data_IF_018450298090
#
_entry.id   IF_018450298090
#
_cell.length_a   1.000
_cell.length_b   1.000
_cell.length_c   1.000
_cell.angle_alpha   90.00
_cell.angle_beta   90.00
_cell.angle_gamma   90.00
#
_symmetry.space_group_name_H-M   'P 1'
#
loop_
_entity.id
_entity.type
_entity.pdbx_description
1 polymer ?
#
# COMPACT_ATOMS: atom_id res chain seq x y z
N UNK A 1 -12.05 40.30 11.71
CA UNK A 1 -11.83 40.05 10.07
C UNK A 1 -10.27 38.97 10.42
N UNK A 2 -10.09 38.10 10.21
CA UNK A 2 -9.10 37.23 10.11
C UNK A 2 -8.26 36.91 11.70
N UNK A 3 -8.60 36.13 12.57
CA UNK A 3 -7.41 35.55 12.82
C UNK A 3 -8.20 33.97 13.42
N UNK A 4 -8.43 33.50 12.49
CA UNK A 4 -9.28 32.21 12.66
C UNK A 4 -8.41 31.27 11.29
N UNK A 5 -7.27 31.42 10.98
CA UNK A 5 -6.75 30.99 9.74
C UNK A 5 -5.50 29.90 9.71
N UNK A 6 -4.98 29.88 11.21
CA UNK A 6 -3.85 29.79 10.98
C UNK A 6 -3.53 28.03 11.96
N UNK A 7 -5.02 27.63 12.75
CA UNK A 7 -4.72 26.12 13.42
C UNK A 7 -5.49 25.23 12.74
N UNK A 8 -5.99 25.42 11.47
CA UNK A 8 -6.27 24.29 10.70
C UNK A 8 -5.24 23.41 9.78
N UNK A 9 -3.65 24.01 9.83
CA UNK A 9 -2.77 23.55 8.73
C UNK A 9 -1.76 22.76 9.56
N UNK A 10 -2.05 22.24 10.57
CA UNK A 10 -1.27 21.23 11.81
C UNK A 10 -2.32 20.39 11.91
N UNK A 11 -2.74 20.17 11.59
CA UNK A 11 -4.09 18.66 11.84
C UNK A 11 -4.12 17.60 10.44
N UNK A 12 -3.45 18.20 9.42
CA UNK A 12 -3.30 17.31 8.28
C UNK A 12 -1.94 16.82 7.95
N UNK A 13 -1.37 16.90 8.90
CA UNK A 13 0.02 16.31 8.70
C UNK A 13 0.46 15.35 9.50
N UNK A 14 -0.46 14.82 10.59
CA UNK A 14 -0.18 13.84 11.47
C UNK A 14 -0.80 12.22 11.30
N UNK A 15 -1.89 12.13 10.35
CA UNK A 15 -2.32 11.37 9.50
C UNK A 15 -1.76 10.23 8.97
N UNK A 16 -0.68 10.73 7.98
CA UNK A 16 0.01 9.60 7.72
C UNK A 16 1.62 8.79 8.06
N UNK A 17 1.91 8.42 9.43
CA UNK A 17 3.29 8.38 9.79
C UNK A 17 2.69 6.56 10.47
N UNK A 18 1.03 6.40 10.83
CA UNK A 18 1.10 5.42 11.77
C UNK A 18 0.18 4.35 11.15
N UNK A 19 1.19 4.00 10.35
CA UNK A 19 0.71 2.34 9.65
C UNK A 19 1.73 1.60 8.92
N UNK A 20 2.01 0.69 9.49
CA UNK A 20 3.47 -0.12 9.40
C UNK A 20 4.18 -0.20 10.66
N UNK A 21 3.92 -0.63 11.70
CA UNK A 21 5.30 -1.44 12.41
C UNK A 21 4.85 -2.77 12.24
N UNK A 22 5.61 -3.66 11.07
CA UNK A 22 5.63 -4.71 11.29
C UNK A 22 4.86 -5.54 12.35
N UNK A 23 4.08 -6.35 11.56
CA UNK A 23 3.37 -7.98 12.24
C UNK A 23 4.47 -8.60 11.89
N UNK A 24 5.31 -8.79 12.19
CA UNK A 24 6.43 -10.14 13.05
C UNK A 24 6.17 -10.70 14.18
N UNK A 25 5.58 -11.95 14.81
CA UNK A 25 5.37 -12.48 15.86
C UNK A 25 6.60 -13.27 15.73
N UNK A 26 7.15 -13.00 16.70
CA UNK A 26 8.08 -13.61 17.66
C UNK A 26 7.76 -14.00 18.63
N UNK A 27 7.59 -15.38 19.35
CA UNK A 27 6.97 -15.87 20.39
C UNK A 27 8.03 -15.84 21.40
N UNK A 28 7.65 -14.49 22.42
CA UNK A 28 8.58 -14.94 24.02
C UNK A 28 8.44 -15.88 24.58
N UNK A 29 9.06 -16.42 25.18
CA UNK A 29 9.42 -17.82 26.20
C UNK A 29 8.93 -16.88 27.36
N UNK A 30 7.99 -17.00 28.28
CA UNK A 30 7.66 -16.96 29.31
C UNK A 30 8.66 -17.73 30.51
N UNK A 31 9.47 -17.43 31.01
CA UNK A 31 9.84 -17.99 32.32
C UNK A 31 9.49 -17.91 33.29
N UNK A 32 8.86 -18.39 34.38
CA UNK A 32 7.83 -17.91 35.06
C UNK A 32 8.96 -17.79 36.35
N UNK A 33 8.10 -16.22 37.16
CA UNK A 33 7.95 -15.91 38.25
C UNK A 33 7.17 -15.26 38.40
N UNK A 34 6.61 -15.18 40.32
CA UNK A 34 5.27 -15.28 40.83
C UNK A 34 4.86 -13.11 41.31
N UNK A 35 4.24 -13.39 40.83
CA UNK A 35 3.30 -12.11 41.61
C UNK A 35 3.17 -10.79 41.62
N UNK A 36 2.45 -10.23 41.00
CA UNK A 36 1.48 -8.70 41.02
C UNK A 36 0.83 -8.37 40.05
N UNK A 37 -0.49 -8.91 40.04
CA UNK A 37 -0.91 -8.57 38.57
C UNK A 37 -2.06 -7.33 39.19
N UNK A 38 -2.02 -6.53 39.66
CA UNK A 38 -3.18 -5.49 39.95
C UNK A 38 -2.94 -3.73 39.86
N UNK A 39 -1.56 -3.90 39.40
CA UNK A 39 -1.01 -2.70 39.28
C UNK A 39 -0.74 -1.76 38.27
N UNK A 40 -0.67 -2.60 36.83
CA UNK A 40 -0.46 -2.12 36.17
C UNK A 40 -1.37 -1.69 34.78
N UNK A 41 -2.29 -1.43 35.14
CA UNK A 41 -3.86 -1.10 34.26
C UNK A 41 -4.37 0.61 34.12
N UNK A 42 -3.44 1.38 34.98
CA UNK A 42 -4.32 2.98 35.11
C UNK A 42 -2.96 3.78 34.80
N UNK A 43 -2.16 3.58 34.73
CA UNK A 43 -1.23 4.50 34.40
C UNK A 43 -0.76 4.68 32.26
N UNK A 44 -1.68 4.48 31.28
CA UNK A 44 -2.48 5.13 30.26
C UNK A 44 -1.79 6.50 30.89
N UNK A 45 -0.40 6.73 30.89
CA UNK A 45 0.11 8.39 30.78
C UNK A 45 -0.94 9.30 29.64
N UNK A 46 -1.96 10.85 30.42
CA UNK A 46 -2.04 11.33 29.74
C UNK A 46 -1.42 12.45 28.82
N UNK A 47 -0.96 12.47 27.71
CA UNK A 47 -0.53 12.98 26.75
C UNK A 47 -1.56 13.43 26.07
N UNK A 48 -2.36 14.19 25.45
CA UNK A 48 -3.70 14.26 24.71
C UNK A 48 -4.66 13.13 24.64
N UNK A 49 -6.11 13.64 24.69
CA UNK A 49 -7.41 13.27 25.32
C UNK A 49 -8.00 12.17 24.26
N UNK A 50 -7.49 10.99 23.58
CA UNK A 50 -7.82 10.66 21.91
C UNK A 50 -7.70 9.68 22.14
N UNK A 51 -8.52 8.28 22.35
CA UNK A 51 -8.42 6.87 22.74
C UNK A 51 -8.83 5.92 20.81
N UNK A 52 -7.72 5.37 20.55
CA UNK A 52 -7.72 4.41 19.51
C UNK A 52 -8.84 3.49 19.98
N UNK A 53 -9.90 3.47 19.70
CA UNK A 53 -10.85 2.02 19.64
C UNK A 53 -11.10 0.73 18.39
N UNK A 54 -10.99 -0.09 18.42
CA UNK A 54 -11.36 -1.40 17.92
C UNK A 54 -12.83 -1.60 17.47
N UNK A 55 -13.32 -1.08 15.97
CA UNK A 55 -14.48 -1.54 15.73
C UNK A 55 -15.10 -2.68 15.07
N UNK A 56 -15.44 -3.65 16.51
CA UNK A 56 -15.47 -5.36 16.10
C UNK A 56 -16.66 -5.36 14.96
N UNK A 57 -17.16 -3.94 14.10
CA UNK A 57 -18.28 -4.30 13.69
C UNK A 57 -17.84 -4.07 12.26
N UNK A 58 -16.66 -3.73 12.28
CA UNK A 58 -16.12 -2.66 10.79
C UNK A 58 -14.84 -4.01 10.49
N UNK A 59 -15.04 -4.57 9.20
CA UNK A 59 -15.63 -4.20 8.21
C UNK A 59 -16.84 -5.59 8.53
N UNK A 60 -18.04 -5.80 7.76
CA UNK A 60 -18.44 -6.77 8.21
C UNK A 60 -18.03 -8.28 8.00
N UNK A 61 -18.58 -8.86 8.75
CA UNK A 61 -18.11 -10.51 8.88
C UNK A 61 -17.87 -11.09 7.12
N UNK A 62 -18.22 -10.74 6.39
CA UNK A 62 -18.93 -11.45 4.83
C UNK A 62 -17.55 -10.73 4.18
N UNK A 63 -16.92 -9.63 4.72
CA UNK A 63 -15.77 -9.01 3.78
C UNK A 63 -14.61 -9.95 3.39
N UNK A 64 -14.10 -10.33 5.21
CA UNK A 64 -12.88 -11.28 5.14
C UNK A 64 -12.87 -12.76 4.41
N UNK A 65 -14.01 -13.10 4.51
CA UNK A 65 -13.65 -14.35 2.69
C UNK A 65 -13.68 -13.61 1.77
N UNK A 66 -13.56 -12.41 1.43
CA UNK A 66 -13.60 -12.53 0.10
C UNK A 66 -11.80 -12.00 0.12
N UNK A 67 -11.61 -11.77 1.10
CA UNK A 67 -9.98 -10.46 0.78
C UNK A 67 -9.21 -11.70 0.68
N UNK A 68 -7.52 -11.57 0.34
CA UNK A 68 -6.63 -12.53 -0.22
C UNK A 68 -5.98 -11.48 1.08
N UNK A 69 -4.46 -11.74 0.89
CA UNK A 69 -3.30 -10.86 1.81
C UNK A 69 -3.39 -9.28 1.10
N UNK A 70 -3.78 -8.69 2.30
CA UNK A 70 -4.12 -7.17 2.13
C UNK A 70 -2.75 -7.00 1.99
N UNK A 71 -2.36 -5.46 1.11
CA UNK A 71 -1.30 -4.87 0.69
C UNK A 71 -1.01 -3.57 1.28
N UNK A 72 -2.64 -3.13 0.63
CA UNK A 72 -2.90 -1.66 0.95
C UNK A 72 -4.27 -1.00 1.62
N UNK A 73 -4.21 -0.51 1.58
CA UNK A 73 -5.83 0.66 2.11
C UNK A 73 -5.77 1.80 2.15
N UNK A 74 -6.97 2.13 1.58
CA UNK A 74 -7.15 4.26 1.63
C UNK A 74 -8.70 4.16 1.95
N UNK A 75 -9.12 4.91 2.68
CA UNK A 75 -10.00 5.74 2.88
C UNK A 75 -9.85 7.30 2.21
N UNK A 76 -11.33 7.15 1.67
CA UNK A 76 -11.88 8.42 0.97
C UNK A 76 -12.44 9.38 1.43
N UNK A 77 -12.84 9.10 2.66
CA UNK A 77 -13.20 10.10 3.70
C UNK A 77 -12.99 9.98 5.08
N UNK A 78 -12.83 11.05 5.87
CA UNK A 78 -12.90 10.79 7.66
C UNK A 78 -13.41 9.88 8.21
N UNK A 79 -14.70 9.56 7.81
CA UNK A 79 -14.97 8.36 8.44
C UNK A 79 -15.12 7.04 8.32
N UNK A 80 -13.83 6.66 7.30
CA UNK A 80 -13.87 5.39 6.58
C UNK A 80 -15.04 5.04 6.36
N UNK A 81 -15.73 5.90 5.90
CA UNK A 81 -16.93 5.35 5.37
C UNK A 81 -16.62 4.32 4.08
N UNK A 82 -16.53 4.98 3.09
CA UNK A 82 -15.40 4.68 1.60
C UNK A 82 -14.06 4.21 1.67
N UNK A 83 -13.51 3.00 1.91
CA UNK A 83 -12.59 2.64 1.78
C UNK A 83 -12.15 1.34 0.17
N UNK A 84 -10.81 1.64 0.39
CA UNK A 84 -10.50 0.72 -1.14
C UNK A 84 -9.27 0.03 -0.56
N UNK A 85 -9.34 -1.50 -0.29
CA UNK A 85 -8.42 -2.10 -0.24
C UNK A 85 -8.28 -3.08 -1.29
N UNK A 86 -6.64 -3.63 -1.23
CA UNK A 86 -6.05 -3.65 -2.50
C UNK A 86 -5.62 -5.24 -1.31
N UNK A 87 -5.90 -6.18 -1.84
CA UNK A 87 -5.42 -7.53 -1.98
C UNK A 87 -4.77 -8.67 -2.97
N UNK A 88 -3.97 -9.78 -2.64
CA UNK A 88 -3.73 -10.29 -3.26
C UNK A 88 -4.53 -11.56 -3.85
N UNK A 89 -5.98 -11.46 -3.44
CA UNK A 89 -6.55 -12.85 -3.74
C UNK A 89 -6.03 -13.92 -3.48
N UNK A 90 -5.97 -15.09 -4.19
CA UNK A 90 -5.17 -16.63 -3.92
C UNK A 90 -3.46 -16.04 -4.02
N UNK A 91 -3.43 -15.51 -4.31
CA UNK A 91 -1.20 -15.35 -4.36
C UNK A 91 -0.70 -14.92 -2.57
N UNK A 92 0.38 -15.67 -2.61
CA UNK A 92 1.03 -15.59 -1.56
C UNK A 92 2.47 -15.68 -1.77
N UNK A 93 3.44 -14.45 -1.30
CA UNK A 93 4.40 -14.18 -1.37
C UNK A 93 5.43 -15.05 -0.14
N UNK A 94 6.09 -15.89 -1.30
CA UNK A 94 6.71 -16.75 -0.44
C UNK A 94 8.30 -16.73 -1.50
N UNK A 95 9.30 -18.10 -1.02
CA UNK A 95 10.66 -17.90 -1.05
C UNK A 95 10.36 -18.72 -2.74
N UNK A 96 9.35 -19.57 -2.96
CA UNK A 96 9.00 -19.68 -4.29
C UNK A 96 8.28 -19.02 -5.54
N UNK A 97 8.40 -17.62 -5.43
CA UNK A 97 7.98 -16.73 -5.79
C UNK A 97 8.74 -15.93 -6.98
N UNK A 98 9.68 -15.59 -6.57
CA UNK A 98 10.84 -14.88 -7.04
C UNK A 98 12.51 -15.95 -7.35
N UNK A 99 13.31 -15.60 -7.89
CA UNK A 99 14.58 -16.36 -8.48
C UNK A 99 15.21 -15.20 -7.88
N UNK A 100 17.00 -15.98 -7.28
CA UNK A 100 17.89 -15.04 -7.15
C UNK A 100 18.21 -13.87 -8.10
N UNK A 101 17.58 -13.63 -8.96
CA UNK A 101 17.52 -11.83 -9.80
C UNK A 101 15.85 -11.61 -9.51
N UNK A 102 15.19 -11.69 -8.97
CA UNK A 102 14.26 -10.99 -8.45
C UNK A 102 13.18 -11.33 -9.79
N UNK A 103 13.16 -12.32 -10.32
CA UNK A 103 12.60 -12.87 -11.88
C UNK A 103 11.16 -13.77 -11.08
N UNK A 104 10.07 -13.10 -11.54
CA UNK A 104 8.89 -13.70 -10.58
C UNK A 104 8.73 -15.44 -11.05
N UNK A 105 8.44 -16.24 -10.66
CA UNK A 105 8.90 -17.93 -10.80
C UNK A 105 7.47 -18.22 -11.45
N UNK A 106 6.18 -17.99 -11.08
CA UNK A 106 5.32 -18.69 -11.42
C UNK A 106 4.59 -18.63 -12.25
N UNK A 107 3.07 -19.37 -12.76
CA UNK A 107 2.90 -19.38 -14.04
C UNK A 107 2.14 -17.25 -14.42
N UNK A 108 3.00 -16.97 -15.68
CA UNK A 108 2.97 -15.55 -16.40
C UNK A 108 1.84 -15.98 -17.31
N UNK A 109 0.99 -16.46 -17.56
CA UNK A 109 -0.05 -16.85 -18.20
C UNK A 109 -1.44 -16.62 -17.30
N UNK A 110 -0.83 -17.04 -16.08
CA UNK A 110 -2.64 -16.86 -14.91
C UNK A 110 -2.36 -15.99 -14.14
N UNK A 111 -2.84 -14.87 -14.50
CA UNK A 111 -2.87 -13.44 -13.44
C UNK A 111 -3.38 -14.04 -12.13
N UNK A 112 -4.15 -12.90 -10.94
CA UNK A 112 -5.04 -13.45 -10.02
C UNK A 112 -6.75 -13.04 -11.13
N UNK A 113 -7.32 -14.26 -10.56
CA UNK A 113 -8.65 -13.92 -10.91
C UNK A 113 -9.82 -13.19 -10.64
N UNK A 114 -9.56 -13.46 -9.39
CA UNK A 114 -10.85 -12.37 -8.37
C UNK A 114 -10.13 -10.58 -8.59
N UNK A 115 -11.40 -9.72 -8.26
CA UNK A 115 -10.66 -8.40 -8.20
C UNK A 115 -10.21 -7.89 -6.91
N UNK A 116 -8.90 -7.31 -7.10
CA UNK A 116 -8.25 -7.22 -6.87
C UNK A 116 -8.17 -6.30 -5.91
N UNK A 117 -9.05 -5.12 -6.13
CA UNK A 117 -8.50 -3.58 -5.62
C UNK A 117 -10.25 -3.75 -5.36
N UNK A 118 -10.81 -3.16 -3.81
CA UNK A 118 -12.19 -3.95 -3.54
C UNK A 118 -12.71 -2.61 -2.79
N UNK A 119 -14.07 -2.13 -3.35
CA UNK A 119 -14.26 -0.70 -2.39
C UNK A 119 -15.68 -1.42 -1.38
N UNK A 120 -15.21 -1.06 -0.57
CA UNK A 120 -15.95 -0.95 0.63
C UNK A 120 -16.32 -0.45 1.08
N UNK A 121 -18.13 0.03 1.09
CA UNK A 121 -18.62 1.03 1.85
C UNK A 121 -19.54 1.03 2.89
N UNK A 122 -19.13 1.56 4.23
CA UNK A 122 -20.02 1.33 5.18
C UNK A 122 -19.88 -0.15 5.65
N UNK A 123 -18.43 -0.56 5.34
CA UNK A 123 -18.18 -2.34 5.79
C UNK A 123 -18.61 -3.31 5.17
N UNK A 124 -19.65 -2.87 3.86
CA UNK A 124 -20.17 -3.77 2.94
C UNK A 124 -19.09 -3.74 1.49
N UNK A 125 -18.64 -5.15 0.81
CA UNK A 125 -18.21 -4.63 -0.22
C UNK A 125 -19.44 -4.46 -1.46
N UNK A 126 -19.38 -3.04 -1.83
CA UNK A 126 -19.81 -2.84 -3.04
C UNK A 126 -19.50 -2.70 -4.63
N UNK A 127 -17.99 -2.71 -4.33
CA UNK A 127 -17.27 -3.37 -6.08
C UNK A 127 -16.17 -3.83 -6.02
N UNK A 128 -15.88 -4.79 -6.99
CA UNK A 128 -14.33 -5.01 -7.06
C UNK A 128 -13.68 -5.02 -8.39
N UNK A 129 -12.31 -4.35 -8.87
CA UNK A 129 -12.21 -4.08 -9.77
C UNK A 129 -10.61 -4.84 -10.77
N UNK A 130 -10.05 -4.95 -11.50
CA UNK A 130 -9.22 -5.34 -12.09
C UNK A 130 -8.76 -7.28 -12.04
N UNK A 131 -10.09 -7.57 -11.96
CA UNK A 131 -9.73 -9.26 -12.44
C UNK A 131 -8.74 -9.54 -13.75
N UNK A 132 -8.12 -10.66 -13.77
CA UNK A 132 -7.08 -10.71 -14.62
C UNK A 132 -5.77 -10.03 -14.89
N UNK A 133 -5.49 -8.65 -14.04
CA UNK A 133 -4.46 -7.92 -14.54
C UNK A 133 -3.58 -7.89 -13.69
N UNK A 134 -3.35 -8.40 -12.25
CA UNK A 134 -2.48 -8.27 -11.39
C UNK A 134 -1.54 -9.86 -10.87
N UNK A 135 -0.73 -9.60 -9.95
CA UNK A 135 0.10 -11.06 -10.12
C UNK A 135 0.49 -11.15 -8.78
N UNK A 136 1.09 -9.67 -8.25
CA UNK A 136 1.34 -9.42 -6.39
C UNK A 136 0.90 -7.83 -6.22
N UNK A 137 -0.06 -7.36 -6.62
CA UNK A 137 -0.32 -5.98 -5.97
C UNK A 137 0.34 -5.28 -4.48
N UNK A 138 0.31 -4.61 -4.64
CA UNK A 138 1.53 -3.96 -3.37
C UNK A 138 0.48 -2.83 -2.50
N UNK A 139 1.51 -1.51 -3.56
CA UNK A 139 1.26 -0.26 -3.13
C UNK A 139 0.05 0.23 -3.52
N UNK A 140 -1.00 1.24 -3.02
CA UNK A 140 -2.08 1.60 -3.73
C UNK A 140 -2.32 3.35 -3.24
N UNK A 141 -2.64 4.27 -4.09
CA UNK A 141 -2.68 5.51 -3.47
C UNK A 141 -3.48 5.96 -4.40
N UNK A 142 -4.43 7.24 -4.12
CA UNK A 142 -5.50 8.15 -5.08
C UNK A 142 -4.52 9.12 -5.31
N UNK A 143 -4.74 9.88 -6.16
CA UNK A 143 -4.29 10.89 -6.52
C UNK A 143 -4.96 12.37 -6.35
N UNK A 144 -4.47 13.68 -5.95
CA UNK A 144 -5.36 15.04 -5.78
C UNK A 144 -6.86 15.18 -7.10
N UNK A 145 -6.52 14.29 -8.43
CA UNK A 145 -7.82 14.21 -8.95
C UNK A 145 -8.57 12.59 -8.58
N UNK A 146 -7.65 12.51 -8.42
CA UNK A 146 -9.08 10.78 -8.04
C UNK A 146 -8.61 9.65 -9.06
N UNK A 147 -6.93 9.35 -9.19
CA UNK A 147 -6.55 8.50 -10.32
C UNK A 147 -6.12 7.30 -8.87
N UNK A 148 -5.84 6.66 -9.29
CA UNK A 148 -5.67 5.17 -8.77
C UNK A 148 -3.93 4.63 -8.98
N UNK A 149 -2.81 4.99 -8.33
CA UNK A 149 -2.16 4.57 -8.52
C UNK A 149 -1.97 2.80 -8.01
N UNK A 150 -1.36 2.28 -8.23
CA UNK A 150 -1.25 0.62 -8.23
C UNK A 150 0.06 0.10 -8.22
N UNK A 151 1.25 -0.18 -7.46
CA UNK A 151 2.27 -1.30 -7.89
C UNK A 151 1.99 -2.70 -7.69
N UNK A 152 2.56 -3.29 -8.90
CA UNK A 152 3.18 -4.75 -9.10
C UNK A 152 4.50 -5.17 -8.83
N UNK A 153 4.51 -5.98 -7.49
CA UNK A 153 6.06 -6.57 -7.42
C UNK A 153 6.74 -7.61 -8.43
N UNK A 154 5.39 -8.05 -8.90
CA UNK A 154 5.90 -9.82 -9.85
C UNK A 154 5.87 -8.95 -11.42
N UNK A 155 4.98 -8.06 -11.60
CA UNK A 155 4.98 -7.30 -12.68
C UNK A 155 6.40 -6.65 -12.48
N UNK A 156 7.06 -6.12 -11.71
CA UNK A 156 8.00 -4.38 -11.92
C UNK A 156 7.50 -3.46 -12.22
N UNK A 157 6.19 -3.28 -11.97
CA UNK A 157 5.79 -1.75 -13.13
C UNK A 157 4.50 -1.37 -11.75
N UNK A 158 4.43 0.00 -12.19
CA UNK A 158 3.40 0.86 -11.70
C UNK A 158 2.42 1.22 -12.64
N UNK A 159 1.25 1.59 -12.28
CA UNK A 159 0.39 1.50 -13.09
C UNK A 159 -0.87 2.91 -12.47
N UNK A 160 -1.43 3.86 -13.52
CA UNK A 160 -2.13 4.73 -13.10
C UNK A 160 -3.55 4.49 -13.75
N UNK A 161 -4.66 4.74 -13.23
CA UNK A 161 -5.81 3.91 -13.53
C UNK A 161 -6.52 5.45 -13.03
N UNK A 162 -8.21 5.98 -14.00
CA UNK A 162 -8.28 6.85 -14.00
C UNK A 162 -8.94 7.11 -12.88
N UNK A 163 -9.84 7.76 -12.01
CA UNK A 163 -10.88 7.67 -11.07
C UNK A 163 -12.59 6.81 -11.38
N UNK A 164 -12.86 6.53 -12.69
CA UNK A 164 -13.61 5.81 -12.59
C UNK A 164 -13.18 4.30 -12.55
N UNK A 165 -12.08 4.29 -12.50
CA UNK A 165 -11.96 2.61 -12.74
C UNK A 165 -11.52 1.68 -13.85
N UNK A 166 -11.98 2.27 -14.55
CA UNK A 166 -11.78 1.83 -16.23
C UNK A 166 -10.57 0.69 -16.56
N UNK A 167 -10.74 -0.53 -17.15
CA UNK A 167 -10.27 -1.02 -17.16
C UNK A 167 -9.12 -1.35 -17.79
N UNK A 168 -8.51 -0.03 -18.32
CA UNK A 168 -6.83 -0.11 -19.22
C UNK A 168 -6.69 0.98 -18.39
N UNK A 169 -5.37 1.15 -18.27
CA UNK A 169 -4.80 1.66 -17.15
C UNK A 169 -4.51 3.67 -17.93
N UNK A 170 -4.71 4.33 -17.52
CA UNK A 170 -3.50 6.06 -18.29
C UNK A 170 -2.17 5.86 -18.41
N UNK A 171 -1.55 5.10 -17.71
CA UNK A 171 -0.23 5.22 -17.67
C UNK A 171 0.55 4.06 -17.19
N UNK A 172 1.63 3.28 -17.67
CA UNK A 172 2.07 1.97 -17.01
C UNK A 172 3.52 2.63 -17.34
N UNK A 173 3.89 2.34 -15.70
CA UNK A 173 5.31 2.47 -16.01
C UNK A 173 6.22 1.38 -15.40
N UNK A 174 7.42 0.47 -16.02
CA UNK A 174 8.04 -0.61 -15.83
C UNK A 174 7.88 -1.12 -16.94
N UNK A 175 8.65 -2.44 -16.99
CA UNK A 175 9.10 -3.48 -17.87
C UNK A 175 8.04 -4.45 -17.45
N UNK A 176 7.34 -5.02 -18.16
CA UNK A 176 6.58 -6.37 -17.48
C UNK A 176 7.43 -7.62 -17.31
N UNK A 177 6.83 -7.87 -15.71
CA UNK A 177 7.77 -9.20 -15.42
C UNK A 177 9.73 -9.27 -15.70
N UNK A 178 9.82 -8.02 -15.70
CA UNK A 178 11.85 -7.71 -15.86
C UNK A 178 12.24 -6.85 -14.61
N UNK A 179 12.71 -7.62 -13.86
CA UNK A 179 13.50 -6.23 -12.63
C UNK A 179 14.63 -5.50 -13.21
N UNK A 180 14.72 -4.71 -13.01
CA UNK A 180 16.18 -4.13 -13.24
C UNK A 180 16.15 -2.39 -12.49
N UNK A 181 17.50 -1.98 -12.99
CA UNK A 181 17.51 -0.46 -11.67
C UNK A 181 17.64 0.14 -12.84
N UNK A 182 17.73 0.81 -14.32
CA UNK A 182 17.36 1.44 -15.16
C UNK A 182 16.31 2.58 -14.99
N UNK A 183 16.51 3.93 -16.03
CA UNK A 183 15.32 4.84 -15.49
C UNK A 183 13.75 4.22 -15.69
N UNK A 184 13.63 3.55 -16.46
CA UNK A 184 12.34 2.87 -17.04
C UNK A 184 12.41 1.64 -16.83
N UNK A 185 12.95 1.18 -15.73
CA UNK A 185 12.64 -0.33 -14.75
C UNK A 185 12.64 -0.21 -13.58
N UNK A 186 12.32 -1.09 -12.97
CA UNK A 186 11.70 -1.41 -11.01
C UNK A 186 12.22 -2.77 -11.16
N UNK A 187 12.95 -2.94 -9.57
CA UNK A 187 12.74 -3.80 -8.77
C UNK A 187 12.15 -3.84 -7.98
N UNK A 188 10.97 -4.43 -7.82
CA UNK A 188 9.41 -5.01 -7.05
C UNK A 188 8.82 -3.71 -6.08
N UNK A 189 8.47 -2.68 -7.18
CA UNK A 189 8.37 -1.03 -6.65
C UNK A 189 7.19 -1.39 -5.37
N UNK A 190 7.02 -0.59 -4.52
CA UNK A 190 6.42 -0.83 -3.28
C UNK A 190 5.65 0.46 -2.96
N UNK A 191 5.82 1.56 -3.23
CA UNK A 191 4.55 2.46 -3.32
C UNK A 191 4.74 3.78 -4.32
N UNK A 192 3.77 4.79 -4.56
CA UNK A 192 3.52 5.71 -5.11
C UNK A 192 2.97 6.61 -4.40
N UNK A 193 3.74 7.75 -4.43
CA UNK A 193 2.91 9.57 -4.10
C UNK A 193 2.98 10.33 -5.01
N UNK A 194 2.16 11.05 -4.99
CA UNK A 194 1.89 12.09 -5.89
C UNK A 194 1.23 13.43 -5.59
N UNK A 195 2.16 14.47 -6.01
CA UNK A 195 1.81 15.88 -5.54
C UNK A 195 1.07 16.28 -6.26
N UNK A 196 0.67 17.65 -6.05
CA UNK A 196 -0.85 18.59 -6.00
C UNK A 196 0.16 19.54 -7.44
N UNK A 197 1.04 19.23 -8.26
CA UNK A 197 1.71 19.65 -9.67
C UNK A 197 1.63 18.28 -10.58
N UNK A 198 1.00 17.36 -10.30
CA UNK A 198 1.60 15.73 -10.73
C UNK A 198 2.41 15.42 -10.68
N UNK A 199 3.30 15.30 -10.09
CA UNK A 199 4.86 15.31 -10.20
C UNK A 199 4.85 13.62 -9.51
N UNK A 200 5.24 12.11 -9.61
CA UNK A 200 4.82 11.04 -9.42
C UNK A 200 6.35 10.92 -8.79
N UNK A 201 6.17 10.11 -7.53
CA UNK A 201 7.31 9.73 -6.45
C UNK A 201 6.91 8.08 -6.56
N UNK A 202 8.31 7.30 -6.57
CA UNK A 202 8.11 5.42 -6.72
C UNK A 202 8.85 5.41 -5.84
N UNK A 203 8.65 4.44 -5.16
CA UNK A 203 9.49 3.61 -4.14
C UNK A 203 9.81 2.82 -4.50
N UNK A 204 10.84 2.13 -4.95
CA UNK A 204 11.64 1.43 -5.80
C UNK A 204 12.95 0.43 -4.78
N UNK A 205 11.99 -0.55 -3.86
CA UNK A 205 12.95 -0.49 -2.98
C UNK A 205 13.22 -2.15 -2.25
N UNK A 206 12.51 -3.16 -2.89
CA UNK A 206 13.05 -4.48 -2.23
C UNK A 206 14.48 -5.18 -3.02
N UNK A 207 14.38 -4.88 -4.07
CA UNK A 207 16.01 -5.73 -5.02
C UNK A 207 16.36 -4.15 -5.57
N UNK A 208 15.74 -2.75 -5.49
CA UNK A 208 16.36 -1.72 -5.41
C UNK A 208 16.70 -0.46 -4.32
N UNK A 209 17.24 0.27 -4.01
CA UNK A 209 17.22 1.21 -3.03
C UNK A 209 17.38 2.49 -3.35
N UNK A 210 16.08 2.91 -4.15
CA UNK A 210 15.56 4.54 -4.52
C UNK A 210 14.43 4.98 -4.60
N UNK A 211 14.13 6.24 -4.77
CA UNK A 211 13.51 7.04 -5.06
C UNK A 211 13.58 7.54 -6.43
N UNK A 212 12.40 7.07 -7.26
CA UNK A 212 12.81 7.21 -8.68
C UNK A 212 11.13 8.65 -8.68
N UNK A 213 11.71 9.80 -9.36
CA UNK A 213 10.84 10.78 -9.78
C UNK A 213 10.54 11.27 -11.31
N UNK A 214 9.04 11.06 -11.31
CA UNK A 214 8.39 11.40 -12.93
C UNK A 214 7.57 12.39 -12.78
N UNK A 215 7.50 12.85 -13.97
CA UNK A 215 6.33 14.14 -14.00
C UNK A 215 5.12 13.58 -14.57
N UNK A 216 3.75 14.27 -14.55
CA UNK A 216 2.75 13.60 -14.91
C UNK A 216 2.14 12.90 -16.03
N UNK A 217 3.22 13.20 -17.04
CA UNK A 217 3.31 12.09 -18.05
C UNK A 217 3.98 10.66 -18.05
N UNK A 218 4.92 10.67 -16.97
CA UNK A 218 5.69 9.23 -17.05
C UNK A 218 6.70 9.61 -17.92
N UNK A 219 7.43 10.53 -17.67
CA UNK A 219 8.43 10.88 -18.07
C UNK A 219 9.84 10.65 -16.97
N UNK A 220 10.90 9.73 -16.49
CA UNK A 220 11.63 9.98 -15.58
C UNK A 220 12.58 11.47 -15.48
N UNK A 221 12.16 11.73 -14.68
CA UNK A 221 13.07 13.53 -13.96
C UNK A 221 14.50 12.88 -13.60
N UNK A 222 14.52 12.29 -12.35
CA UNK A 222 15.68 11.94 -11.43
C UNK A 222 15.19 10.63 -10.67
N UNK A 223 16.27 9.95 -10.06
CA UNK A 223 16.07 9.04 -9.11
C UNK A 223 17.10 9.66 -7.78
N UNK A 224 16.84 9.08 -6.64
CA UNK A 224 18.09 9.41 -5.29
C UNK A 224 17.91 8.25 -4.38
N UNK A 225 18.81 8.04 -3.85
CA UNK A 225 18.95 6.77 -2.98
C UNK A 225 20.61 5.92 -3.24
N UNK A 226 21.10 4.89 -2.78
CA UNK A 226 21.99 4.44 -2.72
C UNK A 226 21.99 3.61 -4.04
N UNK A 227 23.23 3.01 -4.73
CA UNK A 227 22.82 2.11 -5.67
C UNK A 227 23.35 1.03 -4.96
N UNK A 228 22.63 -0.53 -4.64
CA UNK A 228 23.48 -1.42 -4.40
C UNK A 228 23.97 -1.86 -5.33
N UNK A 229 25.37 -1.72 -5.11
CA UNK A 229 26.48 -1.92 -6.21
C UNK A 229 26.12 -3.87 -6.74
N UNK A 230 25.95 -4.03 -7.68
CA UNK A 230 26.22 -5.35 -8.17
C UNK A 230 27.30 -5.86 -8.08
N UNK A 231 27.73 -6.73 -7.16
CA UNK A 231 28.64 -8.00 -7.49
C UNK A 231 28.83 -8.65 -8.24
#
# INVERSE_FOLDING_TARGET
MYFNLFINLLFTWKYITCIIYDFQRYPFSIDDDHDNDDEFQNELIRQNDFFIGFNEFWPLRNVDDYLGVVSSVKATDQSASNVYVLHRGDRVWDQNTFDDRDNYRLNKSEPIQKGVLVQIFNGEIKRTYFPFKFFLPHGLTIDPDGNFWITDIALHQVFKFSSNLSSEPLLTLGERFKPGSSENQFCKPTDVVVSSNGQVFISDGYCNNRIVKFNENGEFLKSWGYETKGN
#
